data_IF_685627070570
#
_entry.id   IF_685627070570
#
_cell.length_a   1.000
_cell.length_b   1.000
_cell.length_c   1.000
_cell.angle_alpha   90.00
_cell.angle_beta   90.00
_cell.angle_gamma   90.00
#
_symmetry.space_group_name_H-M   'P 1'
#
loop_
_entity.id
_entity.type
_entity.pdbx_description
1 polymer ?
#
# COMPACT_ATOMS: atom_id res chain seq x y z
N UNK A 1 -26.75 -14.14 0.29
CA UNK A 1 -26.07 -14.49 -0.91
C UNK A 1 -25.51 -13.17 -1.24
N UNK A 2 -24.29 -12.99 -0.65
CA UNK A 2 -23.37 -11.70 -0.65
C UNK A 2 -22.00 -11.89 -1.35
N UNK A 3 -22.05 -12.40 -2.03
CA UNK A 3 -21.08 -12.24 -3.12
C UNK A 3 -20.04 -11.22 -3.22
N UNK A 4 -19.09 -11.30 -1.73
CA UNK A 4 -17.81 -9.97 -1.70
C UNK A 4 -17.20 -10.54 -2.62
N UNK A 5 -17.02 -9.41 -4.03
CA UNK A 5 -16.10 -9.14 -4.89
C UNK A 5 -15.09 -8.73 -4.26
N UNK A 6 -13.94 -9.51 -3.55
CA UNK A 6 -12.62 -8.94 -3.56
C UNK A 6 -11.82 -8.50 -4.15
N UNK A 7 -11.60 -7.53 -4.75
CA UNK A 7 -10.10 -7.61 -5.78
C UNK A 7 -9.63 -8.70 -6.48
N UNK A 8 -9.26 -9.37 -4.83
CA UNK A 8 -8.48 -10.76 -4.94
C UNK A 8 -9.33 -11.89 -6.04
N UNK A 9 -10.20 -11.90 -5.77
CA UNK A 9 -11.17 -12.90 -6.56
C UNK A 9 -11.02 -12.56 -8.20
N UNK A 10 -10.69 -11.13 -8.65
CA UNK A 10 -10.61 -11.11 -9.77
C UNK A 10 -9.36 -11.33 -10.35
N UNK A 11 -8.45 -11.53 -9.86
CA UNK A 11 -6.86 -11.97 -10.24
C UNK A 11 -6.79 -13.12 -10.47
N UNK A 12 -5.79 -12.97 -11.65
CA UNK A 12 -5.52 -14.26 -12.18
C UNK A 12 -4.50 -14.66 -11.15
N UNK A 13 -4.18 -16.44 -11.22
CA UNK A 13 -3.75 -16.83 -10.44
C UNK A 13 -2.22 -16.54 -9.69
N UNK A 14 -1.32 -16.23 -11.19
CA UNK A 14 0.05 -15.98 -10.76
C UNK A 14 0.19 -13.94 -10.08
N UNK A 15 -0.40 -13.16 -10.34
CA UNK A 15 -0.76 -12.04 -9.90
C UNK A 15 -1.44 -12.05 -8.70
N UNK A 16 -2.36 -13.01 -8.45
CA UNK A 16 -2.87 -13.17 -6.64
C UNK A 16 -1.68 -13.78 -5.81
N UNK A 17 -1.02 -14.58 -5.76
CA UNK A 17 0.51 -14.98 -5.28
C UNK A 17 1.35 -13.94 -5.74
N UNK A 18 1.42 -13.14 -6.49
CA UNK A 18 2.35 -11.75 -6.01
C UNK A 18 1.78 -11.22 -5.50
N UNK A 19 0.72 -10.74 -5.45
CA UNK A 19 0.11 -10.06 -4.41
C UNK A 19 0.06 -9.96 -3.17
N UNK A 20 -0.05 -11.78 -2.32
CA UNK A 20 0.15 -12.12 -1.35
C UNK A 20 1.38 -12.27 -0.73
N UNK A 21 2.54 -12.18 -2.07
CA UNK A 21 4.03 -12.05 -1.64
C UNK A 21 4.33 -10.30 -1.22
N UNK A 22 3.43 -9.70 -1.32
CA UNK A 22 3.28 -8.57 -0.57
C UNK A 22 2.89 -8.04 0.17
N UNK A 23 1.88 -8.83 1.23
CA UNK A 23 1.51 -8.85 2.34
C UNK A 23 1.95 -9.70 3.52
N UNK A 24 3.56 -10.34 2.73
CA UNK A 24 4.25 -10.95 3.98
C UNK A 24 5.71 -9.95 4.46
N UNK A 25 5.66 -9.82 5.33
CA UNK A 25 6.57 -8.90 6.14
C UNK A 25 7.82 -10.23 7.43
N UNK A 26 8.83 -9.38 7.10
CA UNK A 26 9.59 -10.40 8.89
C UNK A 26 8.76 -9.84 9.50
N UNK A 27 9.11 -10.89 10.72
CA UNK A 27 8.67 -10.96 12.10
C UNK A 27 9.22 -9.64 12.74
N UNK A 28 10.51 -8.95 12.59
CA UNK A 28 11.08 -7.77 13.11
C UNK A 28 10.19 -6.21 12.70
N UNK A 29 9.29 -6.79 11.67
CA UNK A 29 8.65 -5.58 10.86
C UNK A 29 7.16 -5.75 11.39
N UNK A 30 7.09 -7.12 11.95
CA UNK A 30 5.62 -7.39 12.32
C UNK A 30 5.61 -6.52 13.65
N UNK A 31 6.29 -6.44 14.26
CA UNK A 31 6.11 -6.37 15.92
C UNK A 31 6.02 -7.37 16.86
N UNK A 32 5.59 -7.43 18.05
CA UNK A 32 5.64 -8.75 18.93
C UNK A 32 4.39 -9.32 18.61
N UNK A 33 4.51 -10.46 17.82
CA UNK A 33 3.72 -11.65 17.21
C UNK A 33 2.94 -12.81 18.31
N UNK A 34 3.51 -12.13 19.78
CA UNK A 34 2.57 -12.89 20.70
C UNK A 34 1.41 -12.55 21.12
N UNK A 35 0.98 -11.09 20.29
CA UNK A 35 -0.33 -10.57 20.47
C UNK A 35 -1.27 -10.53 20.19
N UNK A 36 -2.62 -10.74 20.24
CA UNK A 36 -4.02 -11.36 19.99
C UNK A 36 -4.33 -10.00 19.18
N UNK A 37 -3.88 -8.49 19.49
CA UNK A 37 -4.68 -7.28 18.35
C UNK A 37 -4.40 -7.29 17.11
N UNK A 38 -3.48 -8.15 16.64
CA UNK A 38 -3.18 -7.73 15.04
C UNK A 38 -4.83 -8.95 14.42
N UNK A 39 -5.61 -7.55 13.70
CA UNK A 39 -6.75 -8.27 13.17
C UNK A 39 -6.69 -8.78 12.14
N UNK A 40 -6.82 -10.67 12.11
CA UNK A 40 -6.37 -10.47 10.81
C UNK A 40 -5.16 -11.24 10.38
N UNK A 41 -4.33 -11.14 10.87
CA UNK A 41 -3.40 -11.80 10.47
C UNK A 41 -2.41 -12.81 10.83
N UNK A 42 -1.75 -13.88 10.43
CA UNK A 42 -1.99 -15.34 10.32
C UNK A 42 0.06 -15.27 10.57
N UNK A 43 0.45 -16.09 11.75
CA UNK A 43 1.68 -15.89 11.37
C UNK A 43 2.13 -17.40 10.78
N UNK A 44 3.03 -17.17 9.93
CA UNK A 44 3.98 -18.66 9.18
C UNK A 44 5.42 -18.87 9.39
N UNK A 45 5.76 -19.68 9.22
CA UNK A 45 7.10 -20.16 9.52
C UNK A 45 7.69 -18.91 8.82
N UNK A 46 7.46 -18.53 8.04
CA UNK A 46 8.39 -17.56 7.32
C UNK A 46 8.54 -16.23 7.23
N UNK A 47 6.89 -15.69 8.45
CA UNK A 47 7.07 -14.04 8.83
C UNK A 47 5.62 -14.38 9.24
N UNK A 48 5.43 -12.74 9.42
CA UNK A 48 3.42 -12.42 9.59
C UNK A 48 3.16 -12.27 8.19
N UNK A 49 2.22 -12.54 7.90
CA UNK A 49 0.78 -12.32 6.94
C UNK A 49 -0.47 -11.07 7.63
N UNK A 50 0.49 -9.58 7.14
CA UNK A 50 -1.10 -8.81 7.08
C UNK A 50 -2.02 -8.99 6.67
N UNK A 51 -3.09 -8.22 7.10
CA UNK A 51 -4.83 -8.37 6.08
C UNK A 51 -4.60 -8.07 4.95
N UNK A 52 -5.73 -8.22 4.16
CA UNK A 52 -5.60 -7.74 3.05
C UNK A 52 -6.47 -6.34 2.90
N UNK A 53 -6.00 -5.14 2.90
CA UNK A 53 -6.03 -3.67 2.66
C UNK A 53 -7.48 -3.51 2.18
N UNK A 54 -7.91 -4.64 1.28
CA UNK A 54 -8.82 -3.92 0.18
C UNK A 54 -10.08 -4.80 1.31
N UNK A 55 -10.11 -5.04 2.47
CA UNK A 55 -11.14 -6.30 2.91
C UNK A 55 -10.98 -5.37 4.25
N UNK A 56 -10.26 -4.46 5.02
CA UNK A 56 -9.89 -3.71 6.23
C UNK A 56 -11.36 -2.73 6.49
N UNK A 57 -11.56 -2.54 7.51
CA UNK A 57 -12.62 -1.15 7.95
C UNK A 57 -11.91 -0.71 8.97
N UNK A 58 -12.54 -0.10 9.31
CA UNK A 58 -12.10 1.14 11.01
C UNK A 58 -10.51 2.22 10.23
N UNK A 59 -10.80 2.35 8.86
CA UNK A 59 -9.72 3.94 8.51
C UNK A 59 -10.06 5.15 8.99
N UNK A 60 -9.06 5.36 9.45
CA UNK A 60 -8.76 7.28 9.72
C UNK A 60 -8.27 8.05 8.88
N UNK A 61 -9.13 9.41 8.65
CA UNK A 61 -8.89 10.22 7.96
C UNK A 61 -8.16 11.49 8.53
N UNK A 62 -6.74 10.94 9.05
CA UNK A 62 -5.92 12.02 9.56
C UNK A 62 -4.97 11.86 9.62
N UNK A 63 -4.01 13.31 8.97
CA UNK A 63 -2.80 13.22 8.31
C UNK A 63 -1.80 12.93 9.10
N UNK A 64 -1.78 13.72 10.84
CA UNK A 64 -1.40 13.43 11.67
C UNK A 64 -0.73 11.96 12.38
N UNK A 65 -1.34 11.25 11.57
CA UNK A 65 -0.52 9.61 12.25
C UNK A 65 -0.08 8.97 10.69
N UNK A 66 0.18 9.60 9.87
CA UNK A 66 1.12 9.23 8.84
C UNK A 66 2.55 8.93 9.17
N UNK A 67 2.95 8.44 8.94
CA UNK A 67 4.71 7.95 9.09
C UNK A 67 5.15 9.03 8.79
N UNK A 68 6.23 9.74 9.26
CA UNK A 68 7.13 10.72 8.00
C UNK A 68 8.01 10.27 7.04
N UNK A 69 7.37 9.98 6.21
CA UNK A 69 7.93 9.72 4.86
C UNK A 69 8.91 10.10 4.12
N UNK A 70 9.93 10.67 3.60
CA UNK A 70 11.03 11.28 3.26
C UNK A 70 10.88 10.71 1.79
N UNK A 71 11.70 11.53 0.55
CA UNK A 71 11.91 11.05 -0.63
C UNK A 71 12.57 10.24 -0.85
N UNK A 72 13.86 9.91 0.39
CA UNK A 72 14.49 8.75 0.16
C UNK A 72 13.89 7.20 0.25
N UNK A 73 12.91 7.64 1.14
CA UNK A 73 12.42 6.55 1.45
C UNK A 73 11.15 5.73 -0.18
N UNK A 74 10.97 7.19 -0.61
CA UNK A 74 10.20 6.78 -1.75
C UNK A 74 11.24 6.11 -2.97
N UNK A 75 12.21 6.47 -3.26
CA UNK A 75 13.05 6.52 -4.08
C UNK A 75 14.14 4.81 -3.87
N UNK A 76 14.34 4.46 -2.49
CA UNK A 76 14.81 3.67 -2.50
C UNK A 76 13.45 2.34 -2.52
N UNK A 77 12.62 2.44 -2.34
CA UNK A 77 11.72 1.26 -3.12
C UNK A 77 11.09 1.21 -4.13
N UNK A 78 10.89 2.75 -5.17
CA UNK A 78 11.25 2.56 -6.75
C UNK A 78 12.52 2.18 -7.57
N UNK A 79 13.87 2.48 -7.14
CA UNK A 79 14.60 2.31 -8.04
C UNK A 79 15.27 0.66 -7.16
N UNK A 80 15.20 0.36 -5.80
CA UNK A 80 15.60 -1.28 -5.52
C UNK A 80 14.48 -2.29 -5.50
N UNK A 81 13.20 -1.94 -5.71
CA UNK A 81 12.80 -2.79 -5.99
C UNK A 81 12.78 -2.79 -7.94
N UNK A 82 12.30 -4.22 -8.16
CA UNK A 82 12.43 -4.26 -9.82
C UNK A 82 11.54 -3.61 -10.29
N UNK A 83 11.18 -2.97 -11.61
CA UNK A 83 10.05 -1.77 -11.42
C UNK A 83 10.75 -0.90 -12.53
N UNK A 84 9.57 -0.59 -13.34
CA UNK A 84 9.42 0.50 -14.38
C UNK A 84 10.59 1.98 -13.96
N UNK A 85 10.35 2.09 -12.82
CA UNK A 85 11.48 3.43 -12.20
C UNK A 85 13.21 3.41 -12.64
N UNK A 86 13.25 4.25 -13.24
CA UNK A 86 14.90 4.73 -13.08
C UNK A 86 15.32 5.92 -12.15
N UNK A 87 16.75 5.66 -11.91
CA UNK A 87 17.52 6.54 -11.21
C UNK A 87 17.15 8.73 -11.80
N UNK A 88 17.23 8.55 -12.96
CA UNK A 88 16.51 9.21 -13.96
C UNK A 88 15.42 10.30 -13.60
N UNK A 89 14.38 9.31 -14.01
CA UNK A 89 13.17 9.41 -13.88
C UNK A 89 12.80 10.28 -12.28
N UNK A 90 13.56 9.29 -11.63
CA UNK A 90 13.25 10.19 -9.66
C UNK A 90 13.81 11.31 -9.81
N UNK A 91 14.91 11.57 -10.42
CA UNK A 91 15.84 12.75 -10.24
C UNK A 91 14.94 13.65 -10.68
N UNK A 92 14.04 13.31 -12.05
CA UNK A 92 12.68 14.52 -12.65
C UNK A 92 11.65 14.27 -11.98
N UNK A 93 11.23 13.73 -10.77
CA UNK A 93 9.94 13.63 -10.36
C UNK A 93 8.92 14.34 -10.69
N UNK A 94 9.12 15.55 -10.57
CA UNK A 94 8.09 16.54 -10.72
C UNK A 94 7.30 16.29 -12.51
N UNK A 95 7.91 15.52 -13.22
CA UNK A 95 7.88 15.54 -14.69
C UNK A 95 7.10 14.24 -14.90
N UNK A 96 6.59 13.69 -13.95
CA UNK A 96 6.01 12.15 -13.57
C UNK A 96 4.68 12.38 -14.12
N UNK A 97 3.93 11.21 -14.55
CA UNK A 97 2.57 11.31 -14.18
C UNK A 97 2.08 11.24 -13.12
N UNK A 98 2.32 10.65 -11.92
CA UNK A 98 1.98 10.42 -11.03
C UNK A 98 2.49 11.95 -9.80
N UNK A 99 3.03 12.53 -10.18
CA UNK A 99 3.00 13.92 -9.70
C UNK A 99 2.00 15.43 -10.47
N UNK A 100 1.61 14.81 -11.42
CA UNK A 100 0.93 15.56 -12.04
C UNK A 100 -0.16 15.73 -12.05
N UNK A 101 -0.71 13.84 -11.57
CA UNK A 101 -1.84 13.35 -11.28
C UNK A 101 -2.56 14.40 -9.63
N UNK A 102 -1.28 13.83 -8.87
CA UNK A 102 -0.97 14.74 -7.59
C UNK A 102 -1.79 15.91 -7.37
N UNK A 103 -1.07 17.14 -8.00
CA UNK A 103 -0.85 18.18 -8.16
C UNK A 103 -2.59 18.87 -8.53
N UNK A 104 -2.85 17.36 -9.80
CA UNK A 104 -4.28 18.42 -10.70
C UNK A 104 -5.65 17.98 -9.83
N UNK A 105 -5.09 17.09 -8.70
CA UNK A 105 -6.44 16.40 -7.52
C UNK A 105 -7.10 15.23 -8.03
N UNK A 106 -6.33 14.47 -8.76
CA UNK A 106 -6.14 13.38 -8.55
C UNK A 106 -6.13 12.48 -7.76
N UNK A 107 -5.63 12.41 -7.01
CA UNK A 107 -5.34 11.71 -5.88
C UNK A 107 -6.40 11.90 -4.34
N UNK A 108 -7.06 11.64 -3.74
CA UNK A 108 -8.59 11.96 -2.88
C UNK A 108 -8.65 10.90 -1.90
N UNK A 109 -8.98 11.70 -1.13
CA UNK A 109 -9.63 10.14 -0.16
C UNK A 109 -8.55 9.45 1.02
N UNK A 110 -7.31 10.35 1.08
CA UNK A 110 -6.37 9.53 1.80
C UNK A 110 -6.69 9.23 3.31
N UNK A 111 -6.07 7.70 3.40
CA UNK A 111 -6.94 7.22 5.25
C UNK A 111 -5.67 6.17 5.69
N UNK A 112 -5.48 6.44 6.83
CA UNK A 112 -4.59 5.79 7.82
C UNK A 112 -5.53 4.67 8.43
N UNK A 113 -4.72 3.28 8.63
CA UNK A 113 -5.19 2.35 8.78
C UNK A 113 -3.55 1.37 10.30
N UNK A 114 -4.04 1.83 11.10
CA UNK A 114 -2.83 1.26 12.13
C UNK A 114 -2.22 -0.36 12.11
N UNK A 115 -3.62 -1.08 11.34
CA UNK A 115 -3.45 -2.59 11.40
C UNK A 115 -3.99 -3.07 12.92
N UNK A 116 -2.99 -2.91 13.60
CA UNK A 116 -2.46 -3.03 15.29
C UNK A 116 -1.97 -1.70 16.33
N UNK A 117 -2.18 -2.21 17.38
CA UNK A 117 -1.59 -1.44 18.58
C UNK A 117 -0.30 -1.71 18.30
N UNK A 118 0.54 -2.90 18.25
CA UNK A 118 1.53 -2.97 18.46
C UNK A 118 2.22 -3.41 16.64
N UNK A 119 1.77 -3.29 16.11
CA UNK A 119 2.22 -3.65 15.07
C UNK A 119 3.10 -2.45 14.61
N UNK A 120 4.55 -2.95 13.77
CA UNK A 120 5.28 -1.43 13.52
C UNK A 120 4.94 -0.88 12.06
N UNK A 121 4.22 -1.68 11.34
CA UNK A 121 3.65 -1.25 10.17
C UNK A 121 2.34 -0.57 9.90
N UNK A 122 2.01 0.20 8.95
CA UNK A 122 0.87 0.50 8.65
C UNK A 122 0.56 0.54 7.32
N UNK A 123 -0.96 0.76 7.03
CA UNK A 123 -1.35 1.24 5.49
C UNK A 123 -2.02 2.95 5.53
N UNK A 124 -1.61 2.97 4.19
CA UNK A 124 -1.91 4.45 3.52
C UNK A 124 -3.12 3.80 2.51
N UNK A 125 -3.80 4.35 2.37
CA UNK A 125 -4.48 4.25 0.68
C UNK A 125 -5.20 5.45 0.55
N UNK A 126 -5.27 5.28 -0.62
CA UNK A 126 -6.27 6.62 -1.37
C UNK A 126 -7.09 5.93 -2.42
N UNK A 127 -7.90 7.12 -2.79
CA UNK A 127 -8.59 6.83 -4.40
C UNK A 127 -8.18 7.86 -5.67
N UNK A 128 -7.86 7.08 -6.35
CA UNK A 128 -7.44 8.24 -7.41
C UNK A 128 -7.84 7.53 -8.71
N UNK A 129 -8.56 8.87 -9.19
CA UNK A 129 -9.19 9.04 -10.67
C UNK A 129 -8.44 8.99 -11.55
N UNK A 130 -8.49 8.44 -12.65
CA UNK A 130 -7.59 8.24 -13.56
C UNK A 130 -7.67 9.61 -14.52
N UNK A 131 -6.44 9.89 -15.14
CA UNK A 131 -5.98 11.03 -15.80
C UNK A 131 -6.81 11.23 -16.96
N UNK A 132 -7.05 10.07 -17.89
CA UNK A 132 -8.00 10.24 -18.87
C UNK A 132 -8.90 10.37 -19.41
N UNK A 133 -9.76 9.39 -18.08
CA UNK A 133 -10.93 9.21 -18.20
C UNK A 133 -11.78 9.39 -17.08
N UNK A 134 -12.01 10.58 -16.63
CA UNK A 134 -12.71 11.11 -15.53
C UNK A 134 -13.84 10.54 -15.18
N UNK A 135 -14.51 9.60 -16.27
CA UNK A 135 -15.71 8.60 -15.91
C UNK A 135 -15.88 7.60 -15.30
N UNK A 136 -14.74 6.83 -15.20
CA UNK A 136 -13.80 5.46 -15.07
C UNK A 136 -14.00 5.05 -13.54
N UNK A 137 -14.08 4.42 -12.79
CA UNK A 137 -14.15 4.02 -12.05
C UNK A 137 -12.64 3.87 -11.22
N UNK A 138 -12.33 5.18 -9.97
CA UNK A 138 -11.17 5.16 -9.23
C UNK A 138 -10.43 4.25 -8.79
N UNK A 139 -9.20 3.97 -8.96
CA UNK A 139 -8.29 3.15 -8.57
C UNK A 139 -7.89 3.18 -6.93
N UNK A 140 -7.56 2.41 -6.09
CA UNK A 140 -7.49 2.36 -5.23
C UNK A 140 -6.45 1.36 -4.65
N UNK A 141 -5.48 2.66 -4.52
CA UNK A 141 -4.30 1.51 -4.00
C UNK A 141 -3.80 2.30 -2.75
N UNK A 142 -2.86 1.31 -2.36
CA UNK A 142 -2.31 1.49 -0.93
C UNK A 142 -0.85 1.61 -0.43
N UNK A 143 -0.74 1.53 0.28
CA UNK A 143 1.08 1.62 0.64
C UNK A 143 1.21 1.01 2.16
N UNK A 144 2.27 -0.10 2.23
CA UNK A 144 2.49 -0.86 3.22
C UNK A 144 3.81 0.27 3.79
N UNK A 145 3.84 0.85 5.57
CA UNK A 145 4.76 1.45 5.50
C UNK A 145 5.38 1.56 6.88
N UNK A 146 6.98 1.52 7.29
CA UNK A 146 7.01 1.39 8.77
C UNK A 146 6.68 2.36 9.64
N UNK A 147 6.10 2.69 11.11
CA UNK A 147 5.42 3.54 11.77
C UNK A 147 5.88 4.76 11.85
N UNK A 148 7.54 4.31 12.15
CA UNK A 148 8.56 5.30 13.04
C UNK A 148 9.83 4.95 11.91
N UNK A 149 10.05 4.81 10.90
CA UNK A 149 11.03 5.56 9.91
C UNK A 149 10.63 5.78 8.53
N UNK A 150 8.94 5.36 8.27
CA UNK A 150 8.48 5.79 7.11
C UNK A 150 9.14 4.75 5.74
N UNK A 151 9.50 4.18 6.04
CA UNK A 151 9.92 3.00 4.95
C UNK A 151 8.76 1.91 4.22
N UNK A 152 8.79 2.25 2.69
CA UNK A 152 8.03 1.74 2.34
C UNK A 152 7.92 0.07 2.02
N UNK A 153 7.64 -0.91 2.47
CA UNK A 153 7.76 -2.07 2.60
C UNK A 153 7.22 -2.68 1.27
N UNK A 154 5.66 -2.17 1.35
CA UNK A 154 4.81 -2.73 -0.24
C UNK A 154 4.06 -1.80 -0.55
N UNK A 155 3.86 -2.05 -1.61
CA UNK A 155 2.42 -1.13 -2.54
C UNK A 155 1.84 -1.83 -3.84
N UNK A 156 0.48 -1.25 -3.76
CA UNK A 156 -0.32 -2.23 -4.46
C UNK A 156 -1.49 -1.33 -5.73
N UNK A 157 -1.90 -1.03 -6.10
CA UNK A 157 -3.18 -0.37 -6.75
C UNK A 157 -3.94 -1.62 -7.78
N UNK A 158 -5.40 -0.99 -7.67
CA UNK A 158 -6.33 -1.65 -8.93
C UNK A 158 -5.87 -1.11 -9.66
N UNK A 159 -5.45 -0.49 -10.74
CA UNK A 159 -4.86 -0.66 -11.70
C UNK A 159 -4.04 -1.31 -12.60
N UNK A 160 -4.12 -1.54 -13.84
CA UNK A 160 -3.58 -2.78 -14.43
C UNK A 160 -1.88 -2.66 -14.53
N UNK A 161 -1.50 -1.59 -13.58
CA UNK A 161 -0.21 -1.30 -13.57
C UNK A 161 0.32 -2.34 -12.42
N UNK A 162 -0.34 -2.51 -11.64
CA UNK A 162 -0.77 -3.17 -10.10
C UNK A 162 -0.12 -2.29 -8.73
#
# INVERSE_FOLDING_TARGET
MSSSNSYISSLEPNDRTRYFEKLMVSVEDAGDSSNPEVTGSAVTGDGVRLPDPYSLTGWKDDLSLWPDTDYGCIYTYLIEAPGPFNGEAMKAYKSLEAYNLFISGHVRECRYHPIGKNVKVCFLKAKVVPGQRVTETPHNPWVCLTKKEGYVMAAHCTCMAG
#
